data_IF_715995097030
#
_entry.id   IF_715995097030
#
_cell.length_a   1.000
_cell.length_b   1.000
_cell.length_c   1.000
_cell.angle_alpha   90.00
_cell.angle_beta   90.00
_cell.angle_gamma   90.00
#
_symmetry.space_group_name_H-M   'P 1'
#
loop_
_entity.id
_entity.type
_entity.pdbx_description
1 polymer ?
#
# COMPACT_ATOMS: atom_id res chain seq x y z
N UNK A 1 -13.99 9.35 0.38
CA UNK A 1 -12.70 8.70 0.43
C UNK A 1 -11.72 9.88 0.29
N UNK A 2 -10.71 9.56 0.83
CA UNK A 2 -9.90 10.87 1.81
C UNK A 2 -9.25 11.45 0.01
N UNK A 3 -9.26 12.39 -0.71
CA UNK A 3 -9.12 12.97 -1.45
C UNK A 3 -7.88 14.13 -0.71
N UNK A 4 -6.53 13.71 -1.10
CA UNK A 4 -5.37 14.30 -0.76
C UNK A 4 -5.64 14.15 0.59
N UNK A 5 -3.79 14.39 0.93
CA UNK A 5 -3.78 14.17 2.53
C UNK A 5 -2.73 13.22 3.30
N UNK A 6 -2.18 13.26 4.16
CA UNK A 6 -1.92 11.68 5.04
C UNK A 6 -3.31 10.74 5.27
N UNK A 7 -3.07 9.17 5.00
CA UNK A 7 -3.93 7.86 5.48
C UNK A 7 -4.32 8.69 6.94
N UNK A 8 -5.13 7.99 7.25
CA UNK A 8 -5.15 7.99 8.95
C UNK A 8 -4.32 7.27 9.59
N UNK A 9 -4.68 7.32 10.76
CA UNK A 9 -3.96 6.26 11.49
C UNK A 9 -4.57 4.67 11.70
N UNK A 10 -3.78 4.02 11.55
CA UNK A 10 -4.63 2.52 11.96
C UNK A 10 -4.83 2.36 13.27
N UNK A 11 -5.81 1.66 13.82
CA UNK A 11 -5.89 1.25 14.90
C UNK A 11 -6.19 -0.32 15.11
N UNK A 12 -6.15 -0.89 16.64
CA UNK A 12 -6.66 -2.08 16.14
C UNK A 12 -6.14 -3.23 15.23
N UNK A 13 -6.86 -4.23 14.64
CA UNK A 13 -6.22 -5.04 14.15
C UNK A 13 -5.70 -5.02 12.84
N UNK A 14 -5.81 -3.56 12.20
CA UNK A 14 -5.12 -3.11 11.52
C UNK A 14 -3.83 -2.31 11.80
N UNK A 15 -3.88 -1.68 12.98
CA UNK A 15 -2.15 -1.71 13.30
C UNK A 15 -1.51 -2.86 13.37
N UNK A 16 -1.85 -3.87 13.65
CA UNK A 16 -1.27 -5.29 14.12
C UNK A 16 -1.28 -5.73 12.51
N UNK A 17 -1.80 -6.05 11.98
CA UNK A 17 -1.50 -6.31 10.42
C UNK A 17 -0.21 -5.35 9.86
N UNK A 18 -0.29 -4.49 10.08
CA UNK A 18 0.52 -3.31 9.45
C UNK A 18 1.80 -3.85 10.27
N UNK A 19 2.07 -3.92 11.34
CA UNK A 19 3.14 -4.36 12.25
C UNK A 19 3.81 -5.55 11.90
N UNK A 20 3.12 -6.40 10.34
CA UNK A 20 3.48 -7.82 10.43
C UNK A 20 5.45 -7.25 9.73
N UNK A 21 6.05 -9.02 9.97
CA UNK A 21 7.15 -8.70 9.52
C UNK A 21 7.98 -8.77 8.01
N UNK A 22 6.61 -9.35 7.11
CA UNK A 22 6.76 -9.21 5.74
C UNK A 22 5.84 -7.58 5.55
N UNK A 23 5.54 -7.28 6.16
CA UNK A 23 5.03 -5.66 5.50
C UNK A 23 6.04 -4.54 5.19
N UNK A 24 7.32 -4.56 5.80
CA UNK A 24 8.29 -3.67 5.45
C UNK A 24 8.87 -4.23 3.99
N UNK A 25 8.97 -5.51 3.75
CA UNK A 25 9.01 -5.97 2.14
C UNK A 25 8.00 -5.24 1.17
N UNK A 26 6.89 -5.52 1.33
CA UNK A 26 5.61 -5.29 0.86
C UNK A 26 5.80 -3.54 0.08
N UNK A 27 6.02 -2.95 1.31
CA UNK A 27 5.77 -1.50 1.16
C UNK A 27 7.32 -0.98 0.53
N UNK A 28 8.25 -1.75 0.71
CA UNK A 28 9.48 -1.05 -0.42
C UNK A 28 9.44 -1.49 -1.67
N UNK A 29 8.56 -2.84 -1.59
CA UNK A 29 8.50 -3.24 -3.24
C UNK A 29 7.13 -2.75 -3.91
N UNK A 30 6.25 -2.00 -3.60
CA UNK A 30 5.05 -1.52 -3.65
C UNK A 30 6.10 -0.02 -3.80
N UNK A 31 6.61 0.39 -3.34
CA UNK A 31 6.95 1.84 -3.44
C UNK A 31 8.42 2.04 -4.70
N UNK A 32 9.46 1.11 -5.12
CA UNK A 32 9.41 0.71 -6.31
C UNK A 32 9.25 0.98 -7.76
N UNK A 33 8.36 -0.03 -7.73
CA UNK A 33 7.03 -0.58 -8.66
C UNK A 33 6.74 0.51 -9.33
N UNK A 34 5.51 1.49 -8.41
CA UNK A 34 4.86 2.63 -8.81
C UNK A 34 5.80 3.82 -8.94
N UNK A 35 7.07 4.20 -8.46
CA UNK A 35 7.82 5.04 -8.57
C UNK A 35 8.55 5.13 -10.15
N UNK A 36 8.76 3.45 -10.62
CA UNK A 36 9.08 3.08 -11.98
C UNK A 36 7.66 2.98 -12.68
N UNK A 37 6.89 3.64 -12.50
CA UNK A 37 5.54 4.23 -13.73
C UNK A 37 5.42 5.36 -13.78
N UNK A 38 5.42 6.04 -14.89
CA UNK A 38 4.96 6.49 -15.96
C UNK A 38 3.60 7.66 -15.02
N UNK A 39 2.84 6.59 -15.47
CA UNK A 39 1.38 6.81 -14.85
C UNK A 39 0.64 5.87 -13.76
N UNK A 40 0.03 6.25 -12.90
CA UNK A 40 -0.77 5.11 -12.65
C UNK A 40 -2.11 5.26 -12.89
N UNK A 41 -2.29 3.98 -13.10
CA UNK A 41 -3.37 3.48 -13.91
C UNK A 41 -3.97 2.27 -13.48
N UNK A 42 -5.07 1.89 -13.23
CA UNK A 42 -6.11 0.74 -13.46
C UNK A 42 -5.16 -0.71 -13.82
N UNK A 43 -4.66 -0.23 -14.95
CA UNK A 43 -3.72 -1.41 -16.24
C UNK A 43 -2.43 -1.52 -15.55
N UNK A 44 -1.83 0.00 -15.07
CA UNK A 44 -0.58 -0.62 -14.80
C UNK A 44 -0.53 -0.82 -13.39
N UNK A 45 -1.21 -0.22 -12.38
CA UNK A 45 -1.38 -0.97 -11.19
C UNK A 45 -1.50 -2.58 -10.46
N UNK A 46 -1.97 -3.20 -11.06
CA UNK A 46 -3.12 -4.17 -11.44
C UNK A 46 -2.08 -5.22 -11.40
N UNK A 47 -0.87 -5.25 -12.66
CA UNK A 47 0.25 -5.78 -12.78
C UNK A 47 1.29 -6.24 -11.10
N UNK A 48 1.49 -4.86 -10.42
CA UNK A 48 2.32 -4.35 -9.91
C UNK A 48 1.93 -5.47 -8.69
N UNK A 49 0.65 -5.81 -8.01
CA UNK A 49 0.68 -6.83 -7.04
C UNK A 49 0.97 -7.93 -7.37
N UNK A 50 0.70 -8.83 -8.63
CA UNK A 50 0.89 -9.83 -9.32
C UNK A 50 2.56 -9.91 -8.71
N UNK A 51 3.41 -9.18 -9.32
CA UNK A 51 4.71 -8.88 -9.40
C UNK A 51 5.11 -9.06 -7.69
N UNK A 52 4.39 -8.01 -6.93
CA UNK A 52 5.02 -8.17 -5.26
C UNK A 52 4.68 -9.41 -4.98
N UNK A 53 3.38 -10.09 -5.02
CA UNK A 53 3.13 -11.44 -4.44
C UNK A 53 4.37 -12.57 -4.98
N UNK A 54 4.55 -12.71 -6.16
CA UNK A 54 5.77 -13.32 -7.07
C UNK A 54 7.01 -13.26 -6.45
N UNK A 55 7.61 -12.60 -6.38
CA UNK A 55 8.90 -11.72 -6.06
C UNK A 55 9.25 -12.04 -4.69
N UNK A 56 7.95 -11.80 -3.51
CA UNK A 56 8.05 -11.87 -2.21
C UNK A 56 7.81 -13.25 -1.73
N UNK A 57 7.26 -14.11 -3.15
CA UNK A 57 6.60 -15.33 -2.43
C UNK A 57 5.64 -15.65 -1.58
N UNK A 58 4.40 -14.96 -1.38
CA UNK A 58 3.69 -14.43 -0.54
C UNK A 58 2.24 -14.73 -0.80
N UNK A 59 1.39 -15.21 -0.34
CA UNK A 59 0.35 -14.78 -1.10
C UNK A 59 -0.48 -13.39 -0.47
N UNK A 60 -1.69 -13.41 -1.85
CA UNK A 60 -2.25 -12.23 -2.11
C UNK A 60 -3.17 -11.46 -0.91
N UNK A 61 -3.51 -12.13 -0.25
CA UNK A 61 -3.79 -11.62 0.65
C UNK A 61 -2.88 -10.55 2.11
N UNK A 62 -1.67 -11.52 1.96
CA UNK A 62 -0.55 -10.72 2.56
C UNK A 62 0.17 -9.66 1.71
N UNK A 63 -0.08 -9.19 0.64
CA UNK A 63 0.09 -8.40 -0.07
C UNK A 63 -0.97 -7.10 0.17
N UNK A 64 -2.43 -7.39 -0.18
CA UNK A 64 -3.10 -6.34 -0.37
C UNK A 64 -3.55 -5.85 0.81
N UNK A 65 -3.58 -6.35 1.99
CA UNK A 65 -4.02 -6.13 2.93
C UNK A 65 -3.23 -5.05 3.69
N UNK A 66 -1.67 -5.73 3.87
CA UNK A 66 -0.67 -4.49 4.18
C UNK A 66 -0.60 -3.08 3.64
N UNK A 67 -1.14 -3.14 1.96
CA UNK A 67 -1.15 -1.90 1.24
C UNK A 67 -2.16 -0.97 1.56
N UNK A 68 -3.10 -1.98 1.56
CA UNK A 68 -4.29 -1.09 2.01
C UNK A 68 -3.95 -0.41 3.29
N UNK A 69 -4.11 -1.12 4.38
CA UNK A 69 -3.93 -0.29 5.72
C UNK A 69 -3.05 0.69 5.38
N UNK A 70 -1.70 0.75 5.28
CA UNK A 70 -0.62 1.89 4.60
C UNK A 70 -1.27 2.83 3.77
N UNK A 71 -1.84 2.63 3.11
CA UNK A 71 -2.63 3.61 1.78
C UNK A 71 -3.71 4.41 2.57
N UNK A 72 -4.79 3.62 3.48
CA UNK A 72 -5.98 4.24 4.12
C UNK A 72 -6.29 4.39 5.47
N UNK A 73 -5.08 3.72 6.29
CA UNK A 73 -5.91 2.93 8.07
C UNK A 73 -6.25 1.91 7.61
N UNK A 74 -7.09 2.34 7.01
CA UNK A 74 -8.54 0.98 7.17
C UNK A 74 -8.19 -0.50 6.77
N UNK A 75 -8.99 -1.36 7.06
CA UNK A 75 -8.89 -3.07 6.45
C UNK A 75 -9.96 -3.33 5.60
N UNK A 76 -10.78 -2.24 5.46
CA UNK A 76 -11.69 -2.10 4.11
C UNK A 76 -11.54 -0.94 3.27
N UNK A 77 -12.46 -1.12 2.22
CA UNK A 77 -12.98 0.04 1.27
C UNK A 77 -12.45 -0.47 -0.30
N UNK A 78 -12.32 0.11 -1.06
CA UNK A 78 -12.72 0.11 -2.49
C UNK A 78 -11.88 -0.42 -3.31
N UNK A 79 -11.66 -0.69 -4.44
CA UNK A 79 -10.61 -1.29 -5.09
C UNK A 79 -9.14 -0.57 -5.15
N UNK A 80 -8.21 -1.40 -4.47
CA UNK A 80 -6.59 -0.69 -4.44
C UNK A 80 -6.33 -0.34 -6.17
N UNK A 81 -6.31 -1.18 -6.70
CA UNK A 81 -6.76 -0.97 -8.49
C UNK A 81 -6.75 0.59 -8.53
N UNK A 82 -8.04 1.00 -8.37
CA UNK A 82 -8.98 2.29 -8.45
C UNK A 82 -8.32 3.04 -7.38
N UNK A 83 -7.92 3.13 -6.48
CA UNK A 83 -7.75 3.68 -5.53
C UNK A 83 -6.71 4.29 -5.61
N UNK A 84 -5.38 3.51 -6.16
CA UNK A 84 -3.91 3.96 -6.29
C UNK A 84 -4.23 5.64 -7.12
N UNK A 85 -4.29 4.71 -8.79
CA UNK A 85 -4.86 6.06 -9.77
C UNK A 85 -5.24 7.33 -9.00
N UNK A 86 -6.31 7.18 -8.36
CA UNK A 86 -7.21 8.86 -7.48
C UNK A 86 -6.20 9.10 -6.62
N UNK A 87 -5.24 8.37 -5.77
CA UNK A 87 -4.27 9.24 -5.46
C UNK A 87 -3.07 9.63 -5.81
N UNK A 88 -2.60 9.17 -6.61
CA UNK A 88 -1.78 9.76 -8.19
C UNK A 88 -0.27 9.42 -6.60
N UNK A 89 0.90 9.27 -7.47
CA UNK A 89 2.28 8.47 -7.03
C UNK A 89 2.40 9.52 -5.73
N UNK A 90 2.53 10.85 -5.49
CA UNK A 90 3.14 11.71 -4.49
C UNK A 90 2.54 11.32 -3.39
N UNK A 91 1.24 11.01 -3.22
CA UNK A 91 0.15 10.73 -1.89
C UNK A 91 0.46 9.00 -1.78
N UNK A 92 0.80 8.45 -2.29
CA UNK A 92 1.05 7.40 -2.34
C UNK A 92 2.60 7.13 -1.54
N UNK A 93 3.20 8.02 -2.12
CA UNK A 93 4.94 7.94 -1.74
C UNK A 93 4.50 8.27 -0.30
N UNK A 94 4.36 9.83 0.04
CA UNK A 94 3.29 10.25 1.10
C UNK A 94 3.20 9.46 2.19
N UNK A 95 1.96 8.55 2.02
CA UNK A 95 1.45 7.40 3.00
C UNK A 95 2.25 6.34 2.99
N UNK A 96 3.05 5.58 2.32
CA UNK A 96 4.03 4.60 2.75
C UNK A 96 4.56 5.05 3.35
N UNK A 97 5.86 6.49 3.03
CA UNK A 97 6.83 7.13 4.53
C UNK A 97 5.77 7.30 5.59
N UNK A 98 4.61 7.75 5.83
CA UNK A 98 4.03 8.09 7.09
C UNK A 98 4.13 6.48 7.61
N UNK A 99 3.28 5.50 6.86
CA UNK A 99 2.84 4.59 7.55
C UNK A 99 4.34 3.16 8.41
N UNK A 100 5.05 3.73 7.64
CA UNK A 100 6.47 3.43 7.90
C UNK A 100 6.92 3.68 9.10
N UNK A 101 6.06 5.32 9.97
CA UNK A 101 6.76 5.38 11.30
C UNK A 101 5.88 3.91 12.26
N UNK A 102 4.66 3.78 11.71
CA UNK A 102 3.83 2.52 13.05
C UNK A 102 4.57 0.79 12.83
N UNK A 103 5.72 1.05 11.92
CA UNK A 103 7.01 -0.12 12.14
C UNK A 103 7.86 -0.34 13.06
N UNK A 104 8.56 0.80 13.45
CA UNK A 104 9.22 1.14 14.16
C UNK A 104 9.21 1.50 15.72
N UNK A 105 7.64 1.50 16.26
CA UNK A 105 7.33 1.38 17.46
C UNK A 105 6.56 0.72 17.65
#
# INVERSE_FOLDING_TARGET
YVRGGEAPAPEGEALEILKGEQVPAVLDLLEEKVKAQEELTVATVKPLFRQITKELKIGGKQVFMPIRIALTGEMQGPELYDLIPLLGLENVISRLAKSRTYLNS
#
